data_IF_880024791136
#
_entry.id   IF_880024791136
#
_cell.length_a   1.000
_cell.length_b   1.000
_cell.length_c   1.000
_cell.angle_alpha   90.00
_cell.angle_beta   90.00
_cell.angle_gamma   90.00
#
_symmetry.space_group_name_H-M   'P 1'
#
loop_
_entity.id
_entity.type
_entity.pdbx_description
1 polymer ?
#
# COMPACT_ATOMS: atom_id res chain seq x y z
N UNK A 1 -57.98 -7.67 -28.65
CA UNK A 1 -56.86 -7.98 -27.33
C UNK A 1 -55.37 -8.38 -27.49
N UNK A 2 -54.69 -7.88 -29.23
CA UNK A 2 -53.62 -8.45 -29.49
C UNK A 2 -52.66 -7.66 -30.02
N UNK A 3 -53.11 -6.12 -30.17
CA UNK A 3 -51.91 -5.32 -30.56
C UNK A 3 -51.71 -4.65 -29.57
N UNK A 4 -51.70 -4.23 -28.23
CA UNK A 4 -51.13 -3.03 -27.47
C UNK A 4 -50.24 -3.38 -26.55
N UNK A 5 -50.37 -5.02 -26.52
CA UNK A 5 -48.83 -5.41 -25.97
C UNK A 5 -47.36 -5.47 -27.31
N UNK A 6 -47.67 -5.55 -28.39
CA UNK A 6 -46.92 -5.00 -29.51
C UNK A 6 -45.88 -4.27 -29.32
N UNK A 7 -46.70 -2.82 -29.37
CA UNK A 7 -46.13 -2.00 -29.22
C UNK A 7 -45.40 -1.70 -27.68
N UNK A 8 -45.61 -1.90 -26.53
CA UNK A 8 -45.08 -2.00 -25.21
C UNK A 8 -43.31 -3.01 -25.19
N UNK A 9 -43.66 -4.21 -26.29
CA UNK A 9 -42.69 -5.33 -26.07
C UNK A 9 -41.45 -4.41 -27.00
N UNK A 10 -42.03 -3.49 -28.55
CA UNK A 10 -41.14 -2.83 -28.93
C UNK A 10 -40.32 -2.04 -28.36
N UNK A 11 -40.84 -0.99 -27.50
CA UNK A 11 -40.66 0.25 -26.79
C UNK A 11 -39.45 -0.82 -25.46
N UNK A 12 -39.56 -1.39 -24.78
CA UNK A 12 -38.99 -2.35 -23.98
C UNK A 12 -37.60 -3.13 -24.53
N UNK A 13 -37.79 -3.01 -25.70
CA UNK A 13 -36.43 -3.79 -26.70
C UNK A 13 -35.54 -3.17 -26.87
N UNK A 14 -35.92 -1.75 -27.40
CA UNK A 14 -35.91 -0.64 -28.02
C UNK A 14 -35.00 0.45 -26.49
N UNK A 15 -35.47 0.25 -25.12
CA UNK A 15 -34.33 0.72 -24.24
C UNK A 15 -33.12 -0.47 -23.77
N UNK A 16 -33.39 -1.73 -24.26
CA UNK A 16 -32.40 -2.17 -23.58
C UNK A 16 -30.97 -2.32 -24.77
N UNK A 17 -31.28 -0.99 -26.34
CA UNK A 17 -30.18 -1.54 -27.28
C UNK A 17 -29.64 -0.09 -26.98
N UNK A 18 -30.38 0.92 -26.27
CA UNK A 18 -29.52 2.14 -25.89
C UNK A 18 -28.83 2.30 -24.92
N UNK A 19 -28.35 1.14 -23.73
CA UNK A 19 -27.59 1.74 -22.93
C UNK A 19 -26.35 0.32 -23.33
N UNK A 20 -25.58 0.70 -23.91
CA UNK A 20 -23.72 -0.01 -23.46
C UNK A 20 -23.23 0.61 -25.17
N UNK A 21 -23.28 1.48 -25.57
CA UNK A 21 -21.24 2.17 -26.01
C UNK A 21 -21.00 2.57 -25.01
N UNK A 22 -20.79 1.21 -23.96
CA UNK A 22 -19.47 0.83 -23.83
C UNK A 22 -18.51 1.16 -24.52
N UNK A 23 -17.91 2.60 -24.62
CA UNK A 23 -16.58 3.04 -25.62
C UNK A 23 -15.66 1.70 -24.85
N UNK A 24 -15.07 0.85 -26.17
CA UNK A 24 -13.95 -0.26 -25.37
C UNK A 24 -12.95 0.41 -24.76
N UNK A 25 -12.73 0.66 -23.55
CA UNK A 25 -12.34 0.95 -22.89
C UNK A 25 -10.19 0.40 -23.30
N UNK A 26 -10.06 0.77 -24.51
CA UNK A 26 -8.59 0.52 -24.87
C UNK A 26 -7.81 0.18 -23.61
N UNK A 27 -7.05 -0.87 -23.92
CA UNK A 27 -5.82 -1.08 -23.04
C UNK A 27 -5.19 -0.01 -22.74
N UNK A 28 -4.16 0.05 -21.56
CA UNK A 28 -3.42 0.80 -21.28
C UNK A 28 -2.29 1.19 -22.47
N UNK A 29 -1.89 2.34 -23.32
CA UNK A 29 -1.02 2.40 -24.08
C UNK A 29 0.39 1.62 -23.08
N UNK A 30 1.20 0.88 -24.52
CA UNK A 30 2.37 0.01 -23.91
C UNK A 30 3.28 1.03 -23.14
N UNK A 31 3.26 2.20 -23.92
CA UNK A 31 4.26 3.60 -23.25
C UNK A 31 2.89 4.29 -21.99
N UNK A 32 3.63 4.39 -20.46
CA UNK A 32 2.92 4.75 -19.71
C UNK A 32 2.31 6.45 -19.63
N UNK A 33 3.72 6.84 -20.29
CA UNK A 33 3.65 8.74 -20.89
C UNK A 33 2.98 9.14 -21.32
N UNK A 34 1.82 8.27 -22.95
CA UNK A 34 1.20 8.89 -23.88
C UNK A 34 -0.27 9.39 -22.96
N UNK A 35 -0.95 8.87 -22.24
CA UNK A 35 -1.88 8.76 -21.06
C UNK A 35 -1.70 9.70 -20.24
N UNK A 36 -0.33 10.21 -19.72
CA UNK A 36 -0.06 10.87 -18.62
C UNK A 36 -1.35 12.25 -18.37
N UNK A 37 -1.77 12.85 -17.46
CA UNK A 37 -2.23 14.07 -17.06
C UNK A 37 -0.87 14.94 -16.78
N UNK A 38 -0.05 14.45 -16.86
CA UNK A 38 1.52 15.40 -16.64
C UNK A 38 2.09 15.24 -17.91
N UNK A 39 3.09 16.38 -17.91
CA UNK A 39 4.51 16.08 -18.67
C UNK A 39 5.62 14.98 -17.76
N UNK A 40 6.10 14.10 -18.61
CA UNK A 40 6.86 13.25 -17.67
C UNK A 40 8.03 12.57 -18.69
N UNK A 41 9.27 12.20 -18.22
CA UNK A 41 9.82 12.86 -17.08
C UNK A 41 9.42 14.27 -16.84
N UNK A 42 9.25 14.82 -15.63
CA UNK A 42 9.16 16.24 -14.91
C UNK A 42 10.21 16.79 -14.78
N UNK A 43 11.40 16.42 -15.37
CA UNK A 43 13.11 17.55 -15.65
C UNK A 43 13.73 16.33 -16.26
N UNK A 44 14.90 17.05 -16.27
CA UNK A 44 16.29 16.27 -17.26
C UNK A 44 17.41 16.06 -16.41
N UNK A 45 17.13 16.41 -15.32
CA UNK A 45 18.27 15.51 -14.35
C UNK A 45 18.52 13.98 -14.29
N UNK A 46 19.66 13.70 -14.05
CA UNK A 46 20.28 11.89 -14.59
C UNK A 46 19.22 11.44 -13.19
N UNK A 47 18.32 11.71 -12.01
CA UNK A 47 17.59 10.98 -11.58
C UNK A 47 16.03 10.76 -12.13
N UNK A 48 16.10 11.87 -13.13
CA UNK A 48 14.74 11.82 -13.43
C UNK A 48 14.57 10.52 -14.47
N UNK A 49 16.00 9.94 -15.17
CA UNK A 49 15.99 9.09 -16.03
C UNK A 49 15.54 7.63 -15.02
N UNK A 50 15.82 7.54 -13.82
CA UNK A 50 15.68 6.87 -12.99
C UNK A 50 13.76 6.14 -12.81
N UNK A 51 13.48 7.31 -12.60
CA UNK A 51 11.86 7.54 -12.21
C UNK A 51 11.17 6.96 -14.10
N UNK A 52 11.50 7.26 -15.12
CA UNK A 52 11.16 7.12 -15.96
C UNK A 52 11.02 5.59 -16.38
N UNK A 53 12.50 4.72 -15.83
CA UNK A 53 12.54 3.61 -15.90
C UNK A 53 11.63 2.83 -15.07
N UNK A 54 11.48 3.54 -13.62
CA UNK A 54 10.17 2.67 -12.77
C UNK A 54 8.68 2.55 -13.89
N UNK A 55 8.58 4.20 -14.14
CA UNK A 55 7.28 4.18 -14.89
C UNK A 55 7.10 3.25 -16.33
N UNK A 56 8.10 2.86 -16.73
CA UNK A 56 8.40 1.99 -18.28
C UNK A 56 8.32 0.35 -17.30
N UNK A 57 9.01 0.38 -16.41
CA UNK A 57 8.46 -0.91 -16.06
C UNK A 57 7.75 -1.43 -15.77
N UNK A 58 7.05 -0.57 -14.91
CA UNK A 58 5.98 -1.06 -13.69
C UNK A 58 4.64 -0.08 -14.02
N UNK A 59 4.81 0.45 -15.19
CA UNK A 59 3.37 0.83 -15.71
C UNK A 59 2.75 1.88 -14.62
N UNK A 60 3.76 2.99 -14.13
CA UNK A 60 3.22 3.68 -12.63
C UNK A 60 4.18 4.96 -12.97
N UNK A 61 3.41 6.15 -12.94
CA UNK A 61 4.46 7.13 -13.13
C UNK A 61 4.36 8.32 -11.89
N UNK A 62 5.82 8.07 -11.52
CA UNK A 62 5.95 8.76 -10.30
C UNK A 62 5.70 10.80 -10.88
N UNK A 63 5.21 11.49 -9.68
CA UNK A 63 5.26 13.12 -9.60
C UNK A 63 5.61 13.13 -8.35
N UNK A 64 5.98 14.26 -8.90
CA UNK A 64 7.42 15.19 -7.72
C UNK A 64 7.14 16.59 -7.63
N UNK A 65 7.71 16.86 -8.70
CA UNK A 65 7.68 18.47 -9.47
C UNK A 65 6.31 19.26 -9.45
N UNK A 66 5.54 18.41 -10.72
CA UNK A 66 4.36 18.99 -11.39
C UNK A 66 3.15 18.30 -10.77
N UNK A 67 2.61 18.65 -9.69
CA UNK A 67 1.23 18.74 -8.83
C UNK A 67 0.99 19.90 -8.27
N UNK A 68 -0.25 19.60 -7.92
CA UNK A 68 -0.85 21.15 -6.41
C UNK A 68 -1.62 20.41 -5.31
N UNK A 69 -2.14 20.82 -4.64
CA UNK A 69 -3.67 20.33 -3.61
C UNK A 69 -4.69 20.28 -4.50
N UNK A 70 -5.18 20.84 -5.70
CA UNK A 70 -6.12 20.06 -6.15
C UNK A 70 -5.77 18.85 -6.76
N UNK A 71 -4.88 18.51 -7.30
CA UNK A 71 -4.38 17.30 -7.69
C UNK A 71 -4.53 16.12 -6.69
N UNK A 72 -3.76 16.13 -5.31
CA UNK A 72 -4.39 15.51 -4.48
C UNK A 72 -5.27 15.18 -3.48
N UNK A 73 -6.10 15.93 -3.64
CA UNK A 73 -7.85 16.20 -3.81
C UNK A 73 -8.94 15.67 -4.81
N UNK A 74 -8.26 15.07 -5.66
CA UNK A 74 -8.67 14.39 -7.14
C UNK A 74 -9.91 15.50 -7.98
N UNK A 75 -9.45 16.86 -7.86
CA UNK A 75 -10.21 18.23 -8.37
C UNK A 75 -11.00 17.66 -10.09
N UNK A 76 -10.02 16.73 -10.75
CA UNK A 76 -10.44 16.49 -11.69
C UNK A 76 -11.26 15.31 -12.29
N UNK A 77 -11.71 14.92 -11.14
CA UNK A 77 -12.99 13.78 -10.87
C UNK A 77 -14.28 14.34 -11.01
N UNK A 78 -14.48 15.45 -10.51
CA UNK A 78 -15.73 16.48 -10.33
C UNK A 78 -15.68 17.11 -8.79
N UNK A 79 -16.55 17.25 -8.16
CA UNK A 79 -16.97 17.96 -7.05
C UNK A 79 -15.65 17.12 -5.74
N UNK A 80 -15.22 18.35 -5.42
CA UNK A 80 -14.00 18.05 -4.44
C UNK A 80 -13.86 18.63 -2.67
N UNK A 81 -13.18 18.74 -2.02
CA UNK A 81 -12.92 18.82 -1.10
C UNK A 81 -11.36 19.36 -0.52
N UNK A 82 -11.07 19.86 -0.11
CA UNK A 82 -9.44 20.24 -0.25
C UNK A 82 -9.40 19.92 1.56
N UNK A 83 -8.91 18.58 1.20
CA UNK A 83 -8.65 17.89 2.66
C UNK A 83 -7.25 17.46 3.04
N UNK A 84 -6.59 17.04 1.76
CA UNK A 84 -5.21 16.52 1.91
C UNK A 84 -4.17 18.29 1.57
N UNK A 85 -2.85 18.30 1.92
CA UNK A 85 -2.32 19.45 1.37
C UNK A 85 -0.55 18.81 0.85
N UNK A 86 -0.09 19.51 0.35
CA UNK A 86 1.67 18.55 0.38
C UNK A 86 2.13 19.59 -0.93
N UNK A 87 3.54 19.20 -0.78
CA UNK A 87 4.64 20.47 -1.24
C UNK A 87 5.46 19.38 -2.56
N UNK A 88 5.77 20.07 -3.39
CA UNK A 88 7.02 19.42 -4.62
C UNK A 88 7.97 19.37 -3.81
N UNK A 89 9.13 18.44 -4.71
CA UNK A 89 10.09 17.93 -3.75
C UNK A 89 11.18 19.32 -4.48
N UNK A 90 12.06 19.28 -3.66
CA UNK A 90 13.27 20.08 -4.51
C UNK A 90 14.40 18.66 -5.31
N UNK A 91 15.17 19.56 -5.43
CA UNK A 91 16.07 18.77 -6.10
C UNK A 91 16.54 17.61 -5.25
N UNK A 92 17.19 17.89 -4.03
CA UNK A 92 17.62 17.30 -3.04
C UNK A 92 16.74 16.28 -2.22
N UNK A 93 15.41 16.58 -1.92
CA UNK A 93 14.61 15.70 -1.45
C UNK A 93 14.31 14.86 -2.89
N UNK A 94 14.04 15.10 -4.25
CA UNK A 94 13.54 13.97 -5.71
C UNK A 94 14.66 13.24 -6.11
N UNK A 95 16.35 13.50 -5.42
CA UNK A 95 16.94 12.42 -5.41
C UNK A 95 17.06 11.68 -3.96
N UNK A 96 16.69 12.02 -3.28
CA UNK A 96 16.50 11.14 -2.04
C UNK A 96 15.14 10.05 -2.71
N UNK A 97 13.89 10.45 -2.91
CA UNK A 97 13.38 9.92 -3.12
C UNK A 97 13.20 9.08 -4.26
N UNK A 98 13.86 8.96 -5.54
CA UNK A 98 14.07 8.62 -6.76
C UNK A 98 15.23 7.56 -6.01
N UNK A 99 16.00 7.42 -5.47
CA UNK A 99 16.94 6.47 -4.54
C UNK A 99 16.07 5.26 -4.03
N UNK A 100 15.96 5.89 -3.13
CA UNK A 100 14.72 4.84 -2.15
C UNK A 100 13.81 4.43 -2.17
N UNK A 101 12.82 4.94 -3.76
CA UNK A 101 11.81 3.78 -4.43
C UNK A 101 12.84 2.96 -5.28
N UNK A 102 13.55 3.45 -6.22
CA UNK A 102 13.66 2.46 -7.19
C UNK A 102 14.89 1.38 -6.37
N UNK A 103 15.53 1.63 -5.04
CA UNK A 103 16.87 0.28 -4.62
C UNK A 103 15.90 -0.25 -3.51
N UNK A 104 14.67 0.55 -2.92
CA UNK A 104 14.26 0.22 -1.81
C UNK A 104 12.59 -0.55 -1.58
N UNK A 105 11.95 -0.16 -2.89
CA UNK A 105 10.92 -0.37 -3.26
C UNK A 105 10.73 -1.44 -4.64
N UNK A 106 11.11 -0.40 -5.49
CA UNK A 106 10.58 -1.36 -6.73
C UNK A 106 11.54 -2.15 -7.33
N UNK A 107 13.19 -1.87 -6.74
CA UNK A 107 14.24 -3.24 -6.89
C UNK A 107 13.86 -4.24 -6.04
N UNK A 108 12.79 -4.50 -5.11
CA UNK A 108 12.08 -5.71 -4.59
C UNK A 108 10.90 -6.24 -5.49
N UNK A 109 10.20 -5.51 -6.08
CA UNK A 109 8.99 -5.86 -6.70
C UNK A 109 9.13 -6.42 -7.92
N UNK A 110 8.05 -7.46 -8.19
CA UNK A 110 8.04 -8.24 -9.28
C UNK A 110 7.07 -7.30 -10.51
N UNK A 111 7.70 -6.93 -11.33
CA UNK A 111 6.86 -6.47 -12.55
C UNK A 111 5.35 -7.13 -12.85
N UNK A 112 5.90 -8.21 -13.12
CA UNK A 112 4.97 -9.34 -14.09
C UNK A 112 3.54 -9.55 -12.79
N UNK A 113 4.21 -9.10 -11.42
CA UNK A 113 2.95 -9.32 -10.61
C UNK A 113 2.33 -7.64 -10.16
N UNK A 114 2.91 -6.96 -10.49
CA UNK A 114 2.63 -5.70 -10.26
C UNK A 114 1.91 -4.79 -11.23
N UNK A 115 1.65 -5.90 -12.93
CA UNK A 115 0.84 -5.45 -13.22
C UNK A 115 -0.76 -5.29 -13.18
N UNK A 116 -1.22 -3.94 -13.66
CA UNK A 116 -2.45 -3.56 -12.60
C UNK A 116 -3.18 -3.31 -11.71
N UNK A 117 -1.91 -3.65 -10.86
CA UNK A 117 -2.06 -3.91 -9.17
C UNK A 117 -1.41 -2.23 -8.95
N UNK A 118 -0.70 -1.29 -9.64
CA UNK A 118 -0.09 -0.54 -9.19
C UNK A 118 -1.30 1.00 -9.67
N UNK A 119 -0.98 1.55 -8.95
CA UNK A 119 -1.92 3.02 -9.19
C UNK A 119 -1.33 3.85 -10.75
N UNK A 120 -2.10 4.93 -11.54
CA UNK A 120 -1.57 5.26 -12.61
C UNK A 120 -0.50 6.14 -12.37
N UNK A 121 -0.38 6.77 -11.13
CA UNK A 121 0.07 7.99 -10.08
C UNK A 121 1.10 7.08 -8.86
N UNK A 122 2.31 7.74 -8.78
CA UNK A 122 2.46 7.55 -7.18
C UNK A 122 2.97 8.79 -6.69
N UNK A 123 2.61 9.66 -6.05
CA UNK A 123 2.93 11.19 -6.19
C UNK A 123 4.11 11.05 -4.61
N UNK A 124 4.94 11.57 -5.17
CA UNK A 124 6.56 11.87 -4.19
C UNK A 124 6.24 12.98 -3.63
N UNK A 125 5.75 12.94 -2.14
CA UNK A 125 5.13 14.48 -1.64
C UNK A 125 6.02 14.92 -0.59
N UNK A 126 6.51 16.52 -1.05
CA UNK A 126 6.95 17.26 0.37
C UNK A 126 5.71 17.55 1.55
N UNK A 127 5.92 16.95 2.70
CA UNK A 127 5.20 17.32 3.73
C UNK A 127 3.44 16.94 3.74
N UNK A 128 3.53 15.81 3.05
CA UNK A 128 1.62 15.47 2.85
C UNK A 128 1.39 15.33 4.23
N UNK A 129 0.15 15.86 4.26
CA UNK A 129 -0.60 16.41 5.49
C UNK A 129 -2.37 16.33 5.10
N UNK A 130 -3.00 15.91 5.59
CA UNK A 130 -4.68 16.00 6.22
C UNK A 130 -5.23 17.01 7.10
N UNK A 131 -6.17 17.95 6.79
CA UNK A 131 -7.04 18.36 7.15
C UNK A 131 -7.97 17.71 8.52
N UNK A 132 -7.63 17.84 9.91
CA UNK A 132 -8.56 17.17 11.08
C UNK A 132 -9.33 17.89 11.99
N UNK A 133 -9.56 17.69 13.40
CA UNK A 133 -10.08 18.29 14.07
C UNK A 133 -9.16 18.50 14.88
N UNK A 134 -8.51 19.72 14.87
CA UNK A 134 -7.78 20.68 15.61
C UNK A 134 -7.80 22.11 15.99
N UNK A 135 -7.39 22.83 16.92
CA UNK A 135 -7.70 24.02 16.88
C UNK A 135 -6.83 24.66 15.48
N UNK A 136 -5.87 24.10 15.32
CA UNK A 136 -4.93 24.92 14.18
C UNK A 136 -3.86 23.92 14.20
N UNK A 137 -3.25 24.24 12.48
CA UNK A 137 -2.30 23.05 11.66
C UNK A 137 -3.02 21.51 11.50
N UNK A 138 -2.47 20.79 10.65
CA UNK A 138 -3.04 19.21 10.13
C UNK A 138 -2.57 18.03 10.67
N UNK A 139 -2.99 17.31 10.19
CA UNK A 139 -1.85 15.56 10.60
C UNK A 139 -1.22 15.04 9.31
N UNK A 140 0.05 15.07 10.14
CA UNK A 140 1.31 14.32 8.69
C UNK A 140 0.83 12.96 8.19
N UNK A 141 0.81 13.09 7.32
CA UNK A 141 0.46 11.67 6.68
C UNK A 141 2.26 11.03 5.98
N UNK A 142 2.14 9.86 5.72
CA UNK A 142 3.27 9.28 5.62
C UNK A 142 3.27 8.48 4.29
N UNK A 143 2.04 8.09 4.18
CA UNK A 143 1.49 7.53 2.73
C UNK A 143 -0.34 8.15 3.03
N UNK A 144 -1.01 7.41 1.57
CA UNK A 144 -2.28 8.03 0.89
C UNK A 144 -2.14 6.71 0.20
N UNK A 145 -3.29 5.92 0.49
CA UNK A 145 -3.51 4.64 -0.78
C UNK A 145 -5.06 4.63 -1.47
N UNK A 146 -5.93 5.52 -0.93
CA UNK A 146 -7.44 5.27 -1.15
C UNK A 146 -7.51 6.56 -2.68
N UNK A 147 -6.39 7.06 -3.26
CA UNK A 147 -6.43 7.71 -4.23
C UNK A 147 -7.06 6.91 -5.49
N UNK A 148 -8.37 7.44 -6.31
CA UNK A 148 -9.15 6.67 -7.17
C UNK A 148 -8.04 6.30 -8.44
N UNK A 149 -6.94 7.25 -8.38
CA UNK A 149 -6.10 6.73 -9.78
C UNK A 149 -4.90 6.91 -9.31
N UNK A 150 -4.26 6.97 -8.00
CA UNK A 150 -3.06 7.39 -7.75
C UNK A 150 -2.81 7.00 -5.81
N UNK A 151 -1.61 7.21 -5.73
CA UNK A 151 -1.09 6.82 -4.16
C UNK A 151 -0.48 7.98 -3.66
N UNK A 152 -0.06 8.57 -2.91
CA UNK A 152 0.88 9.48 -2.03
C UNK A 152 1.53 9.16 -1.21
N UNK A 153 3.45 9.66 -0.94
CA UNK A 153 3.90 9.35 -0.29
C UNK A 153 5.17 10.43 0.30
N UNK A 154 5.50 10.72 1.35
CA UNK A 154 5.69 11.57 2.31
C UNK A 154 6.88 10.82 3.12
N UNK A 155 8.06 11.45 3.21
CA UNK A 155 9.14 11.32 4.56
C UNK A 155 9.59 12.17 4.79
N UNK A 156 8.65 13.52 5.30
CA UNK A 156 8.78 14.76 5.98
C UNK A 156 7.73 15.54 6.71
N UNK A 157 7.81 15.54 7.89
CA UNK A 157 6.90 16.57 8.34
C UNK A 157 7.56 17.57 8.91
N UNK A 158 6.86 18.91 8.56
CA UNK A 158 7.12 20.33 8.86
C UNK A 158 6.66 20.49 10.19
N UNK A 159 7.23 21.25 11.35
CA UNK A 159 6.94 21.45 12.61
C UNK A 159 5.77 22.62 12.41
N UNK A 160 6.32 23.15 11.41
CA UNK A 160 5.24 24.53 11.78
C UNK A 160 4.11 24.19 10.76
N UNK A 161 3.33 23.46 10.16
CA UNK A 161 2.21 22.31 9.79
C UNK A 161 1.47 21.59 10.51
N UNK A 162 2.11 21.23 11.70
CA UNK A 162 1.73 20.49 12.42
C UNK A 162 0.30 20.88 13.39
N UNK A 163 -0.13 19.46 13.50
CA UNK A 163 -1.67 19.86 14.08
C UNK A 163 -1.13 20.29 16.02
N UNK A 164 -2.51 21.35 16.53
CA UNK A 164 -1.58 21.61 17.98
C UNK A 164 -3.57 21.40 18.29
N UNK A 165 -3.70 20.82 19.57
CA UNK A 165 -5.00 21.43 20.70
C UNK A 165 -4.30 22.50 21.64
N UNK A 166 -5.15 23.65 21.55
CA UNK A 166 -5.40 24.81 22.26
C UNK A 166 -7.06 25.13 22.95
N UNK A 167 -6.52 24.71 24.31
CA UNK A 167 -7.78 24.38 25.23
C UNK A 167 -8.15 25.77 26.21
N UNK A 168 -7.44 27.09 25.61
CA UNK A 168 -7.88 28.41 25.82
C UNK A 168 -7.89 28.57 27.78
N UNK A 169 -6.76 27.57 27.91
CA UNK A 169 -6.14 27.88 29.39
C UNK A 169 -4.71 27.94 29.80
N UNK A 170 -4.56 27.94 29.03
CA UNK A 170 -2.43 28.17 28.52
C UNK A 170 -2.23 26.91 28.71
N UNK A 171 -3.07 25.59 28.05
CA UNK A 171 -2.38 24.51 28.00
C UNK A 171 -2.70 24.05 26.24
N UNK A 172 -1.53 23.79 25.83
CA UNK A 172 -0.86 23.21 24.31
C UNK A 172 -0.58 21.87 24.15
N UNK A 173 -1.31 21.05 23.37
CA UNK A 173 -1.18 19.82 23.14
C UNK A 173 -0.21 19.73 21.56
N UNK A 174 0.38 18.85 21.74
CA UNK A 174 0.90 19.13 20.04
C UNK A 174 1.29 17.35 20.45
N UNK A 175 0.27 16.84 19.04
CA UNK A 175 0.01 15.34 19.27
C UNK A 175 1.37 14.68 18.02
N UNK A 176 1.53 15.49 17.72
CA UNK A 176 2.51 15.11 16.37
C UNK A 176 4.05 15.37 16.57
N UNK A 177 4.61 14.87 16.00
CA UNK A 177 6.21 15.21 16.22
C UNK A 177 6.58 15.25 14.80
N UNK A 178 7.42 16.09 14.19
CA UNK A 178 8.32 16.39 13.18
C UNK A 178 8.76 15.11 12.35
N UNK A 179 8.96 14.98 11.31
CA UNK A 179 9.87 13.69 10.98
C UNK A 179 11.09 14.04 9.46
N UNK A 180 11.37 13.00 9.13
CA UNK A 180 12.87 13.65 7.78
C UNK A 180 12.99 12.60 7.73
N UNK A 181 13.58 12.70 6.33
CA UNK A 181 14.11 11.32 5.61
C UNK A 181 14.83 10.55 6.42
N UNK A 182 14.34 9.26 6.48
CA UNK A 182 15.06 8.25 6.87
C UNK A 182 16.54 7.99 7.10
N UNK A 183 17.08 8.11 7.86
CA UNK A 183 18.98 8.01 8.75
C UNK A 183 19.22 6.59 8.65
N UNK A 184 18.36 5.98 9.34
CA UNK A 184 19.19 4.82 9.88
C UNK A 184 18.76 3.31 9.34
N UNK A 185 19.03 2.11 9.29
CA UNK A 185 18.68 1.13 8.33
C UNK A 185 17.57 0.85 9.00
N UNK A 186 17.30 0.71 10.36
CA UNK A 186 15.51 0.62 10.80
C UNK A 186 14.55 1.44 10.56
N UNK A 187 14.92 2.96 9.96
CA UNK A 187 14.26 4.13 9.37
C UNK A 187 13.53 3.35 8.16
N UNK A 188 14.58 2.99 7.47
CA UNK A 188 14.93 2.99 6.12
C UNK A 188 13.70 1.46 6.00
N UNK A 189 13.81 0.39 6.96
CA UNK A 189 13.47 -0.89 6.81
C UNK A 189 12.08 -0.86 7.20
N UNK A 190 11.75 0.52 8.57
CA UNK A 190 10.44 0.54 8.48
C UNK A 190 9.67 1.15 7.47
N UNK A 191 10.21 2.30 6.68
CA UNK A 191 9.27 3.33 5.74
C UNK A 191 8.77 2.23 4.48
N UNK A 192 9.99 1.02 3.90
CA UNK A 192 10.21 0.26 3.19
C UNK A 192 9.16 -0.50 3.20
N UNK A 193 8.92 -0.98 4.21
CA UNK A 193 7.79 -2.58 4.52
C UNK A 193 7.08 -2.22 4.69
N UNK A 194 6.40 -0.79 4.80
CA UNK A 194 4.81 -0.68 5.13
C UNK A 194 4.62 -0.23 3.83
N UNK A 195 5.30 0.39 2.32
CA UNK A 195 4.89 0.47 1.25
C UNK A 195 4.53 -1.16 0.56
N UNK A 196 5.45 -1.64 1.00
CA UNK A 196 5.80 -3.19 0.33
C UNK A 196 5.02 -4.08 0.46
N UNK A 197 4.34 -4.12 2.05
CA UNK A 197 3.21 -4.87 2.61
C UNK A 197 1.82 -4.16 2.17
N UNK A 198 1.32 -2.94 1.89
CA UNK A 198 0.20 -2.34 0.94
C UNK A 198 -0.05 -2.98 -0.32
N UNK A 199 1.34 -3.27 -1.29
CA UNK A 199 1.56 -3.59 -2.28
C UNK A 199 1.21 -4.89 -2.91
N UNK A 200 1.69 -5.82 -1.74
CA UNK A 200 1.70 -7.44 -1.48
C UNK A 200 -0.03 -7.86 -1.18
N UNK A 201 -0.37 -6.03 -0.16
CA UNK A 201 -1.88 -7.26 0.02
C UNK A 201 -2.97 -6.92 -1.55
N UNK A 202 -2.57 -6.03 -2.15
CA UNK A 202 -2.95 -5.32 -3.32
C UNK A 202 -3.06 -6.58 -4.59
N UNK A 203 -1.80 -7.23 -4.88
CA UNK A 203 -1.38 -8.04 -5.57
C UNK A 203 -1.66 -9.32 -5.26
N UNK A 204 -2.21 -9.98 -4.10
CA UNK A 204 -3.03 -10.70 -3.59
C UNK A 204 -4.26 -10.41 -3.86
N UNK A 205 -4.94 -9.31 -3.88
CA UNK A 205 -6.63 -9.11 -3.84
C UNK A 205 -6.71 -9.37 -5.61
N UNK A 206 -5.93 -8.47 -6.24
CA UNK A 206 -6.18 -8.81 -7.98
C UNK A 206 -5.57 -9.70 -8.33
N UNK A 207 -5.66 -10.80 -7.73
CA UNK A 207 -5.24 -12.59 -7.32
C UNK A 207 -3.91 -13.01 -8.53
N UNK A 208 -2.96 -11.96 -8.48
CA UNK A 208 -1.88 -12.11 -8.96
C UNK A 208 -0.89 -12.63 -8.69
N UNK A 209 -1.14 -13.29 -7.05
CA UNK A 209 -0.57 -13.98 -5.90
C UNK A 209 -1.68 -14.63 -5.83
N UNK A 210 -2.10 -16.32 -6.25
CA UNK A 210 -2.91 -17.15 -5.41
C UNK A 210 -2.78 -17.36 -3.82
N UNK A 211 -3.69 -17.75 -3.05
CA UNK A 211 -4.01 -18.33 -1.98
C UNK A 211 -3.44 -19.52 -1.92
N UNK A 212 -2.25 -20.46 -1.21
CA UNK A 212 -1.91 -21.67 -1.53
C UNK A 212 -3.12 -22.35 -1.12
N UNK A 213 -3.00 -23.94 -1.48
CA UNK A 213 -4.39 -25.03 -0.98
C UNK A 213 -3.90 -25.11 0.50
N UNK A 214 -2.79 -25.13 1.26
CA UNK A 214 -2.74 -25.37 2.57
C UNK A 214 -3.57 -23.98 3.61
N UNK A 215 -3.65 -22.84 2.88
CA UNK A 215 -4.73 -22.16 3.66
C UNK A 215 -5.73 -21.88 3.36
N UNK A 216 -6.09 -23.16 3.04
CA UNK A 216 -8.00 -22.90 2.20
C UNK A 216 -8.51 -23.98 3.44
N UNK A 217 -9.83 -23.85 3.88
CA UNK A 217 -10.53 -24.83 4.67
C UNK A 217 -10.18 -26.11 4.52
N UNK A 218 -10.31 -26.91 5.51
CA UNK A 218 -9.91 -28.42 4.93
C UNK A 218 -8.39 -28.56 5.83
N UNK A 219 -7.23 -27.46 5.81
CA UNK A 219 -5.80 -27.57 6.09
C UNK A 219 -5.80 -27.38 8.44
N UNK A 220 -5.04 -27.39 8.28
CA UNK A 220 -4.86 -27.21 10.17
C UNK A 220 -6.05 -25.16 10.37
N UNK A 221 -6.12 -24.55 9.56
CA UNK A 221 -6.83 -23.59 9.82
C UNK A 221 -8.18 -23.61 9.53
N UNK A 222 -9.19 -23.52 11.12
CA UNK A 222 -10.41 -23.73 11.06
C UNK A 222 -11.37 -22.09 11.66
N UNK A 223 -11.59 -21.54 10.16
CA UNK A 223 -11.94 -20.60 9.68
C UNK A 223 -13.05 -20.01 10.66
N UNK A 224 -13.94 -21.18 11.01
CA UNK A 224 -15.59 -20.95 11.53
C UNK A 224 -15.05 -20.63 13.51
N UNK A 225 -13.93 -21.15 13.82
CA UNK A 225 -13.31 -20.96 15.39
C UNK A 225 -13.31 -19.70 15.58
N UNK A 226 -13.82 -19.10 16.54
CA UNK A 226 -13.67 -18.17 17.38
C UNK A 226 -12.41 -17.88 18.34
N UNK A 227 -11.23 -16.88 17.69
CA UNK A 227 -10.22 -16.74 18.30
C UNK A 227 -10.34 -15.59 19.74
N UNK A 228 -9.12 -15.79 20.59
CA UNK A 228 -9.22 -14.71 21.79
C UNK A 228 -8.11 -14.42 21.54
N UNK A 229 -7.78 -12.76 22.19
CA UNK A 229 -6.78 -11.74 21.83
C UNK A 229 -5.94 -12.21 23.55
N UNK A 230 -6.39 -13.07 24.35
CA UNK A 230 -5.88 -12.76 25.51
C UNK A 230 -5.41 -14.34 25.51
N UNK A 231 -3.81 -14.00 26.20
CA UNK A 231 -2.56 -15.04 25.95
C UNK A 231 -3.15 -16.28 26.84
N UNK A 232 -4.02 -16.44 27.88
CA UNK A 232 -3.90 -17.22 28.87
C UNK A 232 -5.01 -18.26 28.06
N UNK A 233 -5.84 -17.99 26.85
CA UNK A 233 -6.76 -18.54 26.76
C UNK A 233 -6.31 -20.09 25.49
N UNK A 234 -7.35 -21.09 25.88
CA UNK A 234 -6.92 -22.21 24.77
C UNK A 234 -6.96 -21.82 23.30
N UNK A 235 -8.18 -20.84 22.70
CA UNK A 235 -8.30 -20.36 21.97
C UNK A 235 -7.22 -19.38 21.13
N UNK A 236 -6.55 -18.85 21.93
CA UNK A 236 -5.46 -17.47 21.79
C UNK A 236 -4.96 -17.51 20.34
N UNK A 237 -5.44 -16.45 19.68
CA UNK A 237 -5.03 -16.45 18.18
C UNK A 237 -3.76 -17.39 17.87
N UNK A 238 -2.17 -16.70 18.03
CA UNK A 238 -1.03 -17.25 18.04
C UNK A 238 -0.96 -18.50 18.08
N UNK A 239 -1.88 -19.14 19.45
CA UNK A 239 -1.52 -20.42 19.15
C UNK A 239 -2.61 -21.61 18.29
N UNK A 240 -3.08 -21.06 17.61
CA UNK A 240 -4.12 -21.08 16.56
C UNK A 240 -3.67 -20.98 15.07
N UNK A 241 -2.13 -20.42 15.05
CA UNK A 241 -1.42 -20.03 13.97
C UNK A 241 -1.75 -18.60 13.40
N UNK A 242 -2.25 -17.82 14.31
CA UNK A 242 -2.44 -16.50 13.26
C UNK A 242 -1.48 -15.54 13.83
N UNK A 243 -0.07 -15.02 13.63
CA UNK A 243 0.52 -13.87 14.14
C UNK A 243 0.22 -12.72 13.98
N UNK A 244 -0.71 -12.13 14.07
CA UNK A 244 -1.59 -10.70 13.82
C UNK A 244 -1.52 -9.78 12.43
N UNK A 245 -2.21 -8.60 12.57
CA UNK A 245 -2.77 -7.92 11.64
C UNK A 245 -1.69 -7.06 11.24
N UNK A 246 -1.33 -6.50 9.91
CA UNK A 246 -0.30 -5.82 9.88
C UNK A 246 -0.91 -4.24 10.07
N UNK A 247 -0.65 -3.00 10.34
CA UNK A 247 -1.53 -1.93 10.64
C UNK A 247 -0.93 -0.97 8.59
N UNK A 248 -2.12 -0.60 8.37
CA UNK A 248 -1.78 -0.19 6.97
C UNK A 248 -0.92 0.88 6.91
N UNK A 249 -0.61 1.70 7.40
CA UNK A 249 0.35 2.80 8.00
C UNK A 249 1.30 3.17 8.56
N UNK A 250 1.62 2.43 9.29
CA UNK A 250 2.54 1.62 10.31
C UNK A 250 3.83 0.38 10.49
N UNK A 251 4.51 0.33 10.67
CA UNK A 251 5.23 -1.21 11.33
C UNK A 251 4.70 -1.61 12.26
N UNK A 252 3.48 -1.61 12.89
CA UNK A 252 3.28 -2.50 13.87
C UNK A 252 2.21 -3.11 13.62
N UNK A 253 2.17 -4.59 14.32
CA UNK A 253 1.43 -5.76 14.16
C UNK A 253 0.39 -5.61 15.27
N UNK A 254 -0.80 -5.15 15.15
CA UNK A 254 -2.33 -5.70 16.26
C UNK A 254 -2.25 -7.13 16.44
N UNK A 255 -3.24 -7.19 17.09
CA UNK A 255 -4.22 -8.31 17.59
C UNK A 255 -5.03 -8.15 15.75
N UNK A 256 -5.27 -9.65 15.48
CA UNK A 256 -6.27 -9.84 14.91
C UNK A 256 -7.74 -9.20 14.65
N UNK A 257 -8.56 -8.62 14.01
CA UNK A 257 -9.73 -7.96 14.03
C UNK A 257 -10.29 -8.76 13.39
N UNK A 258 -11.88 -8.89 13.48
CA UNK A 258 -13.07 -9.17 12.82
C UNK A 258 -12.69 -10.81 12.22
N UNK A 259 -13.27 -11.19 11.28
CA UNK A 259 -13.11 -12.90 10.68
C UNK A 259 -11.94 -13.08 9.86
N UNK A 260 -11.40 -13.74 10.29
CA UNK A 260 -10.21 -14.42 9.39
C UNK A 260 -10.89 -15.29 8.19
N UNK A 261 -9.59 -15.11 7.47
CA UNK A 261 -10.00 -16.36 5.82
C UNK A 261 -8.93 -16.20 5.57
N UNK A 262 -8.76 -17.79 4.35
CA UNK A 262 -7.62 -18.06 3.95
C UNK A 262 -6.91 -17.16 3.48
N UNK A 263 -7.61 -16.01 3.09
CA UNK A 263 -7.05 -14.96 1.73
C UNK A 263 -5.94 -13.81 3.16
N UNK A 264 -6.81 -13.34 4.08
CA UNK A 264 -6.40 -12.53 5.05
C UNK A 264 -5.41 -13.15 5.74
N UNK A 265 -5.65 -14.49 6.20
CA UNK A 265 -4.43 -15.53 6.70
C UNK A 265 -3.29 -15.79 6.00
N UNK A 266 -3.16 -15.74 4.67
CA UNK A 266 -2.03 -15.52 4.12
C UNK A 266 -1.68 -14.48 3.62
N UNK A 267 -2.18 -13.89 3.75
CA UNK A 267 -1.46 -12.21 3.30
C UNK A 267 -0.98 -11.44 4.62
N UNK A 268 -1.22 -12.34 5.88
CA UNK A 268 -0.59 -11.82 7.39
C UNK A 268 1.17 -12.76 7.38
N UNK A 269 0.91 -13.48 6.07
CA UNK A 269 1.97 -14.68 6.41
C UNK A 269 2.83 -13.98 5.40
N UNK A 270 2.73 -13.89 4.12
CA UNK A 270 3.33 -12.70 3.62
C UNK A 270 4.18 -11.40 3.84
N UNK A 271 3.66 -10.46 4.84
CA UNK A 271 3.71 -10.02 5.43
C UNK A 271 4.50 -10.02 7.06
N UNK A 272 4.83 -11.28 6.94
CA UNK A 272 5.71 -11.60 8.37
C UNK A 272 6.78 -11.85 7.37
N UNK A 273 6.85 -12.75 6.34
CA UNK A 273 7.87 -12.77 5.41
C UNK A 273 9.27 -11.64 5.12
N UNK A 274 8.23 -10.36 5.05
CA UNK A 274 8.83 -8.86 4.77
C UNK A 274 9.18 -8.62 5.89
N UNK A 275 9.03 -8.88 6.94
CA UNK A 275 9.40 -8.48 8.71
C UNK A 275 10.75 -9.16 8.40
N UNK A 276 10.62 -10.47 9.33
CA UNK A 276 11.36 -11.30 9.56
C UNK A 276 12.26 -12.19 8.71
N UNK A 277 13.61 -12.23 8.72
CA UNK A 277 14.21 -13.59 8.24
C UNK A 277 13.43 -15.05 8.99
N UNK A 278 14.09 -16.07 8.80
CA UNK A 278 13.99 -17.24 9.33
C UNK A 278 13.98 -17.50 11.18
N UNK A 279 15.54 -17.12 11.20
CA UNK A 279 15.72 -17.08 12.55
C UNK A 279 15.01 -15.82 13.32
N UNK A 280 14.85 -14.77 13.06
CA UNK A 280 14.24 -13.80 13.51
C UNK A 280 12.75 -13.78 13.92
N UNK A 281 12.24 -14.73 13.19
CA UNK A 281 10.54 -15.06 13.09
C UNK A 281 10.67 -16.15 14.63
N UNK A 282 11.70 -16.58 14.50
CA UNK A 282 11.42 -17.72 15.99
C UNK A 282 12.18 -16.97 16.91
N UNK A 283 12.92 -15.97 16.99
CA UNK A 283 12.82 -15.29 18.59
C UNK A 283 11.09 -14.64 18.46
N UNK A 284 10.81 -14.13 17.68
CA UNK A 284 9.27 -13.15 17.69
C UNK A 284 8.57 -14.29 18.06
N UNK A 285 8.19 -15.69 17.42
CA UNK A 285 7.42 -16.38 17.86
C UNK A 285 8.21 -17.95 18.14
N UNK A 286 8.70 -18.34 19.26
CA UNK A 286 9.22 -19.63 19.52
C UNK A 286 8.32 -20.64 18.94
N UNK A 287 9.05 -22.12 18.49
CA UNK A 287 8.50 -22.47 18.04
C UNK A 287 7.53 -23.60 18.17
N UNK A 288 8.43 -23.76 19.86
CA UNK A 288 7.97 -24.84 21.01
C UNK A 288 6.71 -24.13 21.61
N UNK A 289 6.15 -22.76 21.86
CA UNK A 289 4.88 -22.14 21.59
C UNK A 289 3.74 -22.33 20.59
N UNK A 290 4.50 -21.41 19.35
CA UNK A 290 3.53 -21.17 18.30
C UNK A 290 3.78 -22.30 17.21
N UNK A 291 3.73 -23.46 16.93
CA UNK A 291 4.53 -24.24 16.04
C UNK A 291 4.00 -24.14 14.15
N UNK A 292 2.70 -24.16 14.44
CA UNK A 292 1.61 -23.63 13.17
C UNK A 292 2.24 -22.18 12.70
N UNK A 293 2.70 -21.19 13.32
CA UNK A 293 2.72 -19.68 12.97
C UNK A 293 4.42 -20.13 11.95
N UNK A 294 5.47 -21.20 13.24
CA UNK A 294 6.46 -21.01 12.14
C UNK A 294 6.62 -22.42 10.65
N UNK A 295 5.44 -23.10 10.79
CA UNK A 295 5.41 -24.09 9.84
C UNK A 295 4.60 -23.25 8.51
N UNK A 296 3.69 -22.36 9.07
CA UNK A 296 3.47 -21.62 7.56
C UNK A 296 3.93 -20.30 7.44
N UNK A 297 4.50 -19.66 8.22
CA UNK A 297 6.00 -19.14 7.36
C UNK A 297 6.66 -19.52 6.28
N UNK A 298 7.12 -21.06 6.86
CA UNK A 298 8.15 -21.99 5.79
C UNK A 298 7.56 -22.18 4.83
N UNK A 299 6.25 -22.33 4.63
CA UNK A 299 5.44 -22.95 3.43
C UNK A 299 5.18 -21.62 2.55
N UNK A 300 4.87 -20.36 3.26
CA UNK A 300 4.51 -19.11 2.70
C UNK A 300 5.88 -18.93 1.81
N UNK A 301 7.31 -18.82 2.61
CA UNK A 301 8.22 -18.23 2.10
C UNK A 301 9.00 -19.40 0.68
N UNK A 302 9.24 -20.89 1.24
CA UNK A 302 8.97 -21.97 0.34
C UNK A 302 7.85 -21.74 -1.29
N UNK A 303 6.57 -21.26 -1.16
CA UNK A 303 5.73 -21.13 -1.88
C UNK A 303 5.81 -19.97 -3.01
N UNK A 304 5.73 -19.01 -2.40
CA UNK A 304 6.88 -17.22 -3.34
C UNK A 304 7.78 -17.60 -3.75
N UNK A 305 8.68 -18.72 -3.23
CA UNK A 305 10.54 -18.64 -3.96
C UNK A 305 10.16 -19.95 -4.93
N UNK A 306 8.98 -21.25 -5.37
CA UNK A 306 8.83 -21.86 -5.79
C UNK A 306 8.13 -21.32 -7.02
N UNK A 307 7.02 -20.82 -6.80
CA UNK A 307 6.14 -20.56 -7.77
C UNK A 307 6.04 -19.19 -8.63
N UNK A 308 6.43 -18.04 -7.59
CA UNK A 308 6.95 -16.80 -8.77
C UNK A 308 8.33 -16.48 -8.40
N UNK A 309 9.53 -16.87 -8.40
CA UNK A 309 10.57 -17.08 -7.87
C UNK A 309 10.73 -15.40 -7.23
N UNK A 310 10.22 -15.25 -5.90
CA UNK A 310 10.20 -14.33 -5.29
C UNK A 310 10.72 -14.76 -3.72
N UNK A 311 11.88 -14.42 -3.33
CA UNK A 311 12.52 -14.50 -1.89
C UNK A 311 11.95 -13.09 -1.16
N UNK A 312 10.59 -13.16 -0.69
CA UNK A 312 10.15 -12.21 0.59
C UNK A 312 10.54 -12.13 1.37
N UNK A 313 11.57 -12.65 1.84
CA UNK A 313 12.78 -12.83 2.80
C UNK A 313 13.81 -11.79 2.40
N UNK A 314 14.17 -11.45 1.72
CA UNK A 314 14.97 -10.47 1.32
C UNK A 314 14.83 -8.93 1.97
N UNK A 315 13.77 -8.54 1.90
CA UNK A 315 13.36 -7.45 2.36
C UNK A 315 13.10 -7.19 3.98
N UNK A 316 13.25 -8.52 4.40
CA UNK A 316 13.35 -8.65 6.28
C UNK A 316 14.84 -8.05 6.70
N UNK A 317 16.20 -8.40 5.61
CA UNK A 317 17.27 -8.01 6.07
C UNK A 317 17.95 -6.49 6.31
N UNK A 318 18.46 -6.04 6.98
CA UNK A 318 18.95 -4.98 7.29
C UNK A 318 19.52 -3.88 5.77
N UNK A 319 18.65 -3.07 5.14
CA UNK A 319 19.30 -2.20 4.08
C UNK A 319 20.81 -1.69 4.58
N UNK A 320 21.52 -1.61 3.38
CA UNK A 320 22.42 -1.42 3.93
C UNK A 320 22.56 0.27 3.38
N UNK A 321 22.43 1.10 3.92
CA UNK A 321 22.66 3.02 3.52
C UNK A 321 24.45 2.81 3.01
N UNK A 322 24.42 3.48 1.61
CA UNK A 322 25.61 4.68 1.68
C UNK A 322 25.58 5.51 2.25
N UNK A 323 26.73 5.70 2.47
CA UNK A 323 27.05 6.50 3.84
C UNK A 323 27.18 7.42 2.87
N UNK A 324 27.28 8.89 2.95
CA UNK A 324 27.20 9.49 1.79
C UNK A 324 29.31 10.29 1.71
#
# INVERSE_FOLDING_TARGET
MKYRYIFSLIFLLAILVACDDEKKLYPRSEDASSISRFEFPQGNNPWDQDLEEIANTFGTIPIYTAFDTLDLNQAWSGTYTIKYRGEALNDEYAVFYTDFFKNHVFGFLKPELCKGVLPNYIYLVDDLRQLGSYTGGFVPLTCYWDGLDFWAFSFRAKEENLAYLDYGNGLIIRPFKPYDLPKTPWEYKMRRTVILQNIMVKIVNKNKVVVPAEFQSGGDFDYSKKYSTVSSADNYFMKLGYPGNMIKTAYNLSNPSGTLTAKSTFINYLQLGLRYTRDSVLIKYPQDKYPLIIKYYDITVKYMQSKYDWDITKMAEWPVIKED
#
